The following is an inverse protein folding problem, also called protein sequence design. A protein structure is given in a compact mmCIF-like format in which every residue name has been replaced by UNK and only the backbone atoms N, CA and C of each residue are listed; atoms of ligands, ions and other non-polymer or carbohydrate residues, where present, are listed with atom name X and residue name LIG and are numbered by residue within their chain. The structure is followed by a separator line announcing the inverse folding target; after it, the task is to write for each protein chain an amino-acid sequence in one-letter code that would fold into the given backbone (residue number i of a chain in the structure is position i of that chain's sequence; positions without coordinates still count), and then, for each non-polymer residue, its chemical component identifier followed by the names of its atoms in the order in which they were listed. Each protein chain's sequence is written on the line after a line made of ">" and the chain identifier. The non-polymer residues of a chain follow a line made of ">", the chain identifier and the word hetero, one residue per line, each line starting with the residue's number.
data_IF_749630675598
#
_entry.id   IF_749630675598
#
_cell.length_a   1.000
_cell.length_b   1.000
_cell.length_c   1.000
_cell.angle_alpha   90.00
_cell.angle_beta   90.00
_cell.angle_gamma   90.00
#
_symmetry.space_group_name_H-M   'P 1'
#
loop_
_entity.id
_entity.type
_entity.pdbx_description
1 polymer ?
#
# COMPACT_ATOMS: atom_id res chain seq x y z
N UNK A 1 -6.55 -10.69 37.67
CA UNK A 1 -6.34 -12.18 37.54
C UNK A 1 -4.85 -12.25 38.73
N UNK A 2 -4.72 -12.75 39.78
CA UNK A 2 -3.12 -12.57 40.27
C UNK A 2 -2.53 -13.68 40.07
N UNK A 3 -1.44 -13.34 39.10
CA UNK A 3 -0.63 -14.42 37.85
C UNK A 3 0.22 -15.72 38.78
N UNK A 4 -0.53 -16.40 38.23
CA UNK A 4 0.22 -17.75 38.34
C UNK A 4 1.72 -18.20 38.72
N UNK A 5 2.32 -16.93 38.33
CA UNK A 5 4.23 -17.43 38.27
C UNK A 5 4.63 -16.03 39.69
N UNK A 6 4.01 -15.56 40.26
CA UNK A 6 4.36 -14.95 41.47
C UNK A 6 5.52 -15.56 42.03
N UNK A 7 5.85 -17.02 41.99
CA UNK A 7 6.94 -17.59 42.85
C UNK A 7 7.96 -18.11 41.73
N UNK A 8 8.04 -17.32 40.90
CA UNK A 8 9.48 -17.33 40.20
C UNK A 8 10.01 -15.93 40.06
N UNK A 9 11.23 -15.56 39.79
CA UNK A 9 12.45 -14.54 39.38
C UNK A 9 11.73 -13.73 38.15
N UNK A 10 11.73 -12.43 38.42
CA UNK A 10 11.03 -11.43 37.51
C UNK A 10 10.49 -11.76 36.02
N UNK A 11 11.66 -12.16 35.59
CA UNK A 11 12.13 -12.56 33.99
C UNK A 11 12.50 -13.65 33.84
N UNK A 12 12.28 -14.85 34.52
CA UNK A 12 11.63 -16.51 34.81
C UNK A 12 10.13 -16.34 34.60
N UNK A 13 9.12 -15.21 34.90
CA UNK A 13 8.06 -15.46 35.30
C UNK A 13 7.55 -14.60 33.87
N UNK A 14 8.02 -13.62 33.28
CA UNK A 14 7.55 -12.88 32.44
C UNK A 14 7.61 -14.06 30.89
N UNK A 15 9.09 -14.68 30.63
CA UNK A 15 9.34 -15.86 29.56
C UNK A 15 8.32 -17.00 29.79
N UNK A 16 8.22 -17.53 30.74
CA UNK A 16 6.90 -17.98 31.06
C UNK A 16 5.62 -17.90 30.35
N UNK A 17 5.18 -16.54 31.21
CA UNK A 17 4.08 -16.31 30.80
C UNK A 17 4.03 -15.77 29.17
N UNK A 18 5.18 -15.07 28.31
CA UNK A 18 5.02 -15.31 26.84
C UNK A 18 4.84 -16.75 26.31
N UNK A 19 5.82 -17.38 26.99
CA UNK A 19 5.47 -18.40 26.41
C UNK A 19 4.11 -19.57 26.26
N UNK A 20 3.29 -19.49 27.53
CA UNK A 20 1.74 -19.80 27.81
C UNK A 20 1.15 -19.11 26.66
N UNK A 21 1.16 -17.69 26.88
CA UNK A 21 0.22 -16.81 25.57
C UNK A 21 0.93 -17.57 24.36
N UNK A 22 1.78 -17.73 23.60
CA UNK A 22 2.35 -18.38 22.37
C UNK A 22 1.21 -19.58 21.92
N UNK A 23 1.41 -20.13 23.28
CA UNK A 23 0.71 -21.46 23.06
C UNK A 23 -0.23 -21.81 22.96
N UNK A 24 -0.92 -20.70 24.03
CA UNK A 24 -2.52 -20.42 24.27
C UNK A 24 -3.18 -20.03 22.77
N UNK A 25 -2.63 -19.05 21.84
CA UNK A 25 -3.24 -18.83 20.54
C UNK A 25 -2.97 -19.22 19.41
N UNK A 26 -1.24 -20.29 19.64
CA UNK A 26 -1.42 -21.76 18.66
C UNK A 26 -2.53 -22.33 18.77
N UNK A 27 -3.23 -22.52 19.70
CA UNK A 27 -4.05 -23.84 20.31
C UNK A 27 -5.06 -22.99 19.88
N UNK A 28 -5.88 -21.93 19.84
CA UNK A 28 -7.33 -21.01 19.89
C UNK A 28 -7.24 -20.32 18.46
N UNK A 29 -6.19 -20.14 17.98
CA UNK A 29 -6.14 -18.99 16.73
C UNK A 29 -5.68 -19.72 15.06
N UNK A 30 -4.77 -20.43 15.98
CA UNK A 30 -4.14 -21.33 14.73
C UNK A 30 -2.49 -20.56 14.58
N UNK A 31 -2.22 -19.46 15.36
CA UNK A 31 -0.91 -18.52 15.47
C UNK A 31 -0.02 -19.33 15.03
N UNK A 32 0.86 -18.68 14.48
CA UNK A 32 2.70 -18.97 14.43
C UNK A 32 3.51 -18.15 14.52
N UNK A 33 3.47 -17.58 16.02
CA UNK A 33 4.39 -17.04 16.40
C UNK A 33 5.81 -16.60 16.40
N UNK A 34 6.77 -16.13 15.09
CA UNK A 34 8.42 -16.69 15.07
C UNK A 34 9.00 -15.96 16.29
N UNK A 35 10.23 -16.39 16.41
CA UNK A 35 11.33 -16.14 17.53
C UNK A 35 11.90 -14.57 16.90
N UNK A 36 12.44 -13.80 17.60
CA UNK A 36 13.40 -12.89 16.87
C UNK A 36 14.90 -12.71 18.12
N UNK A 37 15.99 -12.40 16.79
CA UNK A 37 17.29 -12.62 17.23
C UNK A 37 17.59 -10.98 17.80
N UNK A 38 16.81 -10.21 17.66
CA UNK A 38 17.14 -8.58 18.22
C UNK A 38 17.21 -8.59 19.75
N UNK A 39 18.49 -8.25 19.93
CA UNK A 39 18.99 -8.16 21.37
C UNK A 39 18.40 -7.20 22.06
N UNK A 40 17.48 -6.07 20.75
CA UNK A 40 16.75 -4.78 21.52
C UNK A 40 15.37 -5.33 22.04
N UNK A 41 14.87 -6.34 21.35
CA UNK A 41 13.39 -6.61 22.28
C UNK A 41 13.43 -7.46 23.36
N UNK A 42 13.23 -6.73 24.18
CA UNK A 42 13.40 -7.54 25.29
C UNK A 42 11.96 -8.41 25.70
N UNK A 43 11.62 -9.27 26.73
CA UNK A 43 10.53 -9.91 27.22
C UNK A 43 9.42 -9.46 27.53
N UNK A 44 9.66 -8.02 27.87
CA UNK A 44 8.70 -7.07 28.45
C UNK A 44 8.12 -6.52 27.09
N UNK A 45 8.93 -6.43 26.19
CA UNK A 45 8.08 -5.80 24.78
C UNK A 45 7.41 -7.03 24.16
N UNK A 46 7.74 -8.50 23.81
CA UNK A 46 7.19 -9.61 23.65
C UNK A 46 5.94 -9.33 24.47
N UNK A 47 5.81 -9.35 25.70
CA UNK A 47 4.65 -9.40 26.55
C UNK A 47 3.04 -8.84 26.45
N UNK A 48 3.86 -7.80 26.18
CA UNK A 48 2.98 -6.70 25.06
C UNK A 48 2.51 -6.78 24.19
N UNK A 49 3.42 -7.12 23.47
CA UNK A 49 2.72 -7.72 21.87
C UNK A 49 2.04 -8.55 21.78
N UNK A 50 2.46 -9.73 22.87
CA UNK A 50 1.24 -10.70 23.18
C UNK A 50 -0.01 -10.83 23.52
N UNK A 51 -0.12 -9.51 24.36
CA UNK A 51 -1.31 -9.26 24.95
C UNK A 51 -2.00 -8.10 24.07
N UNK A 52 -1.34 -7.26 22.68
CA UNK A 52 -2.18 -6.85 22.18
C UNK A 52 -2.94 -7.28 21.39
N UNK A 53 -1.99 -8.77 20.36
CA UNK A 53 -2.53 -9.94 19.43
C UNK A 53 -4.03 -10.40 20.35
N UNK A 54 -4.00 -10.77 21.56
CA UNK A 54 -4.67 -11.59 21.92
C UNK A 54 -6.11 -10.48 22.06
N UNK A 55 -5.80 -9.21 22.44
CA UNK A 55 -6.89 -7.90 22.71
C UNK A 55 -7.98 -7.83 21.30
N UNK A 56 -6.61 -7.75 19.76
CA UNK A 56 -7.44 -7.58 19.03
C UNK A 56 -8.12 -8.89 18.45
N UNK A 57 -7.47 -9.83 18.47
CA UNK A 57 -8.20 -11.07 18.33
C UNK A 57 -9.71 -11.90 19.04
N UNK A 58 -9.61 -11.47 20.41
CA UNK A 58 -11.00 -11.55 21.02
C UNK A 58 -11.69 -10.22 20.62
N UNK A 59 -11.65 -9.18 20.15
CA UNK A 59 -12.55 -7.89 20.09
C UNK A 59 -13.14 -8.25 18.86
N UNK A 60 -12.01 -8.88 17.26
CA UNK A 60 -12.16 -9.20 16.08
C UNK A 60 -13.47 -10.47 16.06
N UNK A 61 -13.21 -11.46 16.86
CA UNK A 61 -14.35 -12.52 17.02
C UNK A 61 -15.20 -12.07 17.66
N UNK A 62 -15.66 -10.92 18.43
CA UNK A 62 -16.83 -10.38 18.93
C UNK A 62 -17.49 -9.66 17.87
N UNK A 63 -17.39 -9.45 16.33
CA UNK A 63 -17.48 -8.95 15.58
C UNK A 63 -18.39 -8.04 15.65
N UNK A 64 -18.46 -7.02 16.33
CA UNK A 64 -19.26 -5.77 16.61
C UNK A 64 -18.67 -4.70 15.76
N UNK A 65 -19.73 -4.62 14.69
CA UNK A 65 -19.45 -3.31 13.51
C UNK A 65 -20.08 -1.88 14.70
N UNK A 66 -19.87 -1.01 13.57
CA UNK A 66 -20.06 0.52 14.46
C UNK A 66 -19.83 1.81 13.29
N UNK A 67 -20.91 2.36 13.20
CA UNK A 67 -20.33 3.52 11.75
C UNK A 67 -19.66 4.75 12.03
N UNK A 68 -19.13 5.10 11.98
CA UNK A 68 -17.66 5.79 12.03
C UNK A 68 -18.61 6.96 12.71
N UNK A 69 -19.91 7.38 12.63
CA UNK A 69 -20.41 8.92 12.79
C UNK A 69 -20.67 8.40 14.37
N UNK A 70 -21.06 7.25 14.94
CA UNK A 70 -21.58 6.87 16.10
C UNK A 70 -20.02 6.60 16.89
N UNK A 71 -18.79 6.37 16.48
CA UNK A 71 -17.63 5.82 16.81
C UNK A 71 -17.05 7.32 17.58
N UNK A 72 -17.42 8.51 16.64
CA UNK A 72 -16.82 9.89 16.77
C UNK A 72 -17.35 10.93 17.70
N UNK A 73 -18.56 10.08 18.37
CA UNK A 73 -19.48 10.60 19.20
C UNK A 73 -20.54 11.40 18.13
N UNK A 74 -20.68 11.63 17.17
CA UNK A 74 -21.91 12.17 15.95
C UNK A 74 -21.67 14.00 16.26
N UNK A 75 -20.66 14.39 15.73
CA UNK A 75 -20.10 15.24 15.89
C UNK A 75 -21.07 16.39 15.40
N UNK A 76 -21.95 17.72 15.92
CA UNK A 76 -22.91 18.24 15.29
C UNK A 76 -22.17 19.75 14.91
N UNK A 77 -20.83 20.05 15.00
CA UNK A 77 -19.80 20.90 14.67
C UNK A 77 -19.75 21.18 13.22
N UNK A 78 -19.65 20.16 12.66
CA UNK A 78 -19.54 20.47 11.15
C UNK A 78 -21.01 20.67 10.28
N UNK A 79 -20.36 21.79 9.37
CA UNK A 79 -22.00 22.19 8.33
C UNK A 79 -21.91 21.25 7.80
N UNK A 80 -23.19 20.98 6.76
CA UNK A 80 -23.53 20.41 5.62
C UNK A 80 -22.99 20.98 4.65
N UNK A 81 -22.28 20.46 3.62
CA UNK A 81 -21.70 20.57 2.55
C UNK A 81 -22.62 22.04 1.73
N UNK A 82 -23.47 21.77 1.46
CA UNK A 82 -23.73 23.00 1.22
C UNK A 82 -24.41 24.34 1.65
N UNK A 83 -23.93 24.83 3.37
CA UNK A 83 -23.83 25.20 3.41
C UNK A 83 -22.84 25.81 3.79
N UNK A 84 -21.12 25.24 3.58
CA UNK A 84 -19.80 25.64 3.50
C UNK A 84 -19.20 25.98 2.18
N UNK A 85 -19.04 27.93 2.43
CA UNK A 85 -18.80 28.45 1.19
C UNK A 85 -17.40 28.00 0.32
N UNK A 86 -17.07 28.54 -0.39
CA UNK A 86 -15.87 27.73 -0.96
C UNK A 86 -14.42 28.40 -0.52
N UNK A 87 -14.88 29.56 0.29
CA UNK A 87 -13.40 30.09 0.79
C UNK A 87 -13.45 29.82 1.94
N UNK A 88 -14.02 28.94 2.52
CA UNK A 88 -13.83 28.48 4.04
C UNK A 88 -13.83 27.09 3.80
N UNK A 89 -13.52 25.87 2.63
CA UNK A 89 -14.10 24.71 2.03
C UNK A 89 -12.15 24.06 2.81
N UNK A 90 -11.41 24.26 2.73
CA UNK A 90 -10.03 24.10 3.01
C UNK A 90 -9.85 24.16 4.87
N UNK A 91 -9.85 25.08 5.41
CA UNK A 91 -10.56 25.20 6.78
C UNK A 91 -11.35 23.60 7.49
N UNK A 92 -12.49 23.78 6.66
CA UNK A 92 -13.32 22.78 7.24
C UNK A 92 -12.93 21.55 7.20
N UNK A 93 -12.36 21.22 5.92
CA UNK A 93 -11.38 19.92 5.53
C UNK A 93 -10.79 19.70 6.80
N UNK A 94 -9.47 21.01 6.93
CA UNK A 94 -8.71 20.63 7.98
C UNK A 94 -8.94 20.23 9.47
N UNK A 95 -10.25 21.12 9.60
CA UNK A 95 -10.84 20.99 10.88
C UNK A 95 -11.67 19.41 11.16
N UNK A 96 -12.28 18.72 10.06
CA UNK A 96 -12.51 17.34 10.17
C UNK A 96 -11.65 16.75 10.75
N UNK A 97 -10.55 16.41 9.79
CA UNK A 97 -9.52 15.96 9.49
C UNK A 97 -9.17 15.51 11.05
N UNK A 98 -8.16 16.97 11.37
CA UNK A 98 -7.98 17.08 12.63
C UNK A 98 -9.12 16.28 13.91
N UNK A 99 -10.14 16.56 13.82
CA UNK A 99 -11.22 15.43 14.71
C UNK A 99 -11.72 14.59 14.58
N UNK A 100 -11.13 13.69 13.23
CA UNK A 100 -11.11 12.03 13.07
C UNK A 100 -9.72 11.73 13.39
N UNK A 101 -8.61 12.31 13.62
CA UNK A 101 -6.91 12.32 13.98
C UNK A 101 -7.07 11.90 15.27
N UNK A 102 -8.16 12.86 16.59
CA UNK A 102 -8.13 12.39 17.66
C UNK A 102 -9.12 11.18 18.27
N UNK A 103 -9.58 10.59 17.01
CA UNK A 103 -9.85 9.08 17.23
C UNK A 103 -9.10 7.96 16.63
N UNK A 104 -7.80 8.36 16.62
CA UNK A 104 -7.21 7.39 15.70
C UNK A 104 -7.44 6.60 14.68
N UNK A 105 -8.40 8.13 13.62
CA UNK A 105 -9.10 7.44 12.25
C UNK A 105 -7.94 8.63 11.27
N UNK A 106 -7.67 7.93 10.28
CA UNK A 106 -6.90 9.20 9.26
C UNK A 106 -7.66 8.36 7.64
N UNK A 107 -7.77 9.48 6.82
CA UNK A 107 -8.03 9.54 5.61
C UNK A 107 -7.10 9.79 4.55
N UNK A 108 -6.21 8.67 3.68
CA UNK A 108 -5.53 8.95 2.82
C UNK A 108 -6.50 8.97 1.32
N UNK A 109 -5.45 10.03 0.23
CA UNK A 109 -6.08 10.07 -0.98
C UNK A 109 -4.87 10.25 -1.58
N UNK A 110 -4.82 9.00 -2.88
CA UNK A 110 -3.70 9.22 -4.17
C UNK A 110 -4.32 9.88 -5.10
N UNK A 111 -5.38 9.47 -5.60
CA UNK A 111 -5.59 10.93 -7.13
C UNK A 111 -5.67 11.68 -6.70
N UNK A 112 -4.96 13.04 -7.94
CA UNK A 112 -4.64 14.41 -7.30
C UNK A 112 -6.04 15.00 -7.78
N UNK A 113 -7.31 13.77 -9.16
CA UNK A 113 -8.48 14.03 -9.58
C UNK A 113 -9.35 14.58 -8.51
N UNK A 114 -9.24 14.95 -7.48
CA UNK A 114 -10.36 15.17 -6.43
C UNK A 114 -10.37 16.86 -5.72
N UNK A 115 -11.46 17.11 -5.19
CA UNK A 115 -11.35 18.68 -4.69
C UNK A 115 -12.07 18.41 -3.21
N UNK A 116 -11.07 19.35 -2.87
CA UNK A 116 -11.33 19.73 -1.43
C UNK A 116 -12.67 19.82 -0.88
N UNK A 117 -13.62 19.81 -1.74
CA UNK A 117 -15.22 20.33 -1.80
C UNK A 117 -15.60 18.33 -1.49
N UNK A 118 -15.03 17.93 -2.55
CA UNK A 118 -16.10 16.77 -2.98
C UNK A 118 -15.28 15.56 -1.60
N UNK A 119 -14.13 15.69 -0.87
CA UNK A 119 -13.35 15.22 -0.19
C UNK A 119 -14.07 15.03 1.07
N UNK A 120 -14.47 16.92 1.46
CA UNK A 120 -15.37 17.03 2.64
C UNK A 120 -16.52 16.43 2.22
N UNK A 121 -16.96 16.48 1.20
CA UNK A 121 -18.49 15.67 1.00
C UNK A 121 -18.52 14.42 1.39
N UNK A 122 -17.43 13.25 0.66
CA UNK A 122 -17.18 12.22 0.92
C UNK A 122 -17.23 11.67 2.35
N UNK A 123 -16.56 12.68 3.45
CA UNK A 123 -16.50 12.38 4.88
C UNK A 123 -17.82 12.72 5.47
N UNK A 124 -18.80 13.85 4.85
CA UNK A 124 -19.76 13.98 5.98
C UNK A 124 -20.81 13.13 5.46
N UNK A 125 -20.86 12.52 4.35
CA UNK A 125 -21.98 12.16 3.53
C UNK A 125 -21.87 10.37 3.15
N UNK A 126 -20.60 9.59 3.04
CA UNK A 126 -20.18 8.50 3.23
C UNK A 126 -19.59 8.15 4.11
N UNK A 127 -18.35 8.32 4.48
CA UNK A 127 -17.94 7.78 5.32
C UNK A 127 -18.30 7.63 6.93
N UNK A 128 -18.90 8.55 7.29
CA UNK A 128 -19.52 8.83 8.52
C UNK A 128 -20.73 7.88 8.50
N UNK A 129 -21.61 7.24 7.19
CA UNK A 129 -22.18 6.66 7.08
C UNK A 129 -21.30 4.91 6.92
N UNK A 130 -20.24 4.85 6.74
CA UNK A 130 -19.96 3.46 6.21
C UNK A 130 -19.50 2.65 7.78
N UNK A 131 -19.74 1.56 8.02
CA UNK A 131 -19.48 0.53 9.03
C UNK A 131 -18.49 0.34 9.23
N UNK A 132 -17.57 0.49 9.69
CA UNK A 132 -16.44 -0.51 10.61
C UNK A 132 -16.24 -1.24 11.76
N UNK A 133 -15.37 -1.92 11.98
CA UNK A 133 -15.49 -2.81 12.93
C UNK A 133 -15.39 -1.88 14.37
N UNK A 134 -15.89 -2.46 15.46
CA UNK A 134 -16.15 -1.65 16.83
C UNK A 134 -14.96 -2.02 17.36
N UNK A 135 -13.47 -1.62 17.30
CA UNK A 135 -11.98 -2.25 17.67
C UNK A 135 -12.02 -0.66 18.69
N UNK A 136 -11.35 -0.91 19.81
CA UNK A 136 -10.57 -0.25 20.56
C UNK A 136 -9.17 -0.94 21.27
N UNK A 137 -8.66 -1.27 20.13
CA UNK A 137 -7.27 -1.64 20.02
C UNK A 137 -6.11 -0.81 21.21
N UNK A 138 -5.33 -0.34 22.08
CA UNK A 138 -4.60 0.97 22.15
C UNK A 138 -3.21 0.95 20.97
N UNK A 139 -2.63 1.86 20.61
CA UNK A 139 -1.50 1.94 19.55
C UNK A 139 -2.21 1.67 17.87
N UNK A 140 -3.86 1.47 17.89
CA UNK A 140 -4.25 0.83 16.61
C UNK A 140 -5.18 2.54 16.37
N UNK A 141 -4.71 2.59 14.50
CA UNK A 141 -5.04 3.60 13.74
C UNK A 141 -5.84 2.94 12.68
N UNK A 142 -7.21 3.53 12.74
CA UNK A 142 -8.05 3.35 11.24
C UNK A 142 -7.80 3.87 10.18
N UNK A 143 -7.17 3.59 9.11
CA UNK A 143 -6.75 4.36 7.82
C UNK A 143 -7.82 3.97 7.26
N UNK A 144 -8.44 4.89 6.32
CA UNK A 144 -9.36 5.12 5.46
C UNK A 144 -8.70 5.29 3.93
N UNK A 145 -8.63 4.99 2.91
CA UNK A 145 -8.00 5.21 1.48
C UNK A 145 -9.44 5.90 0.73
N UNK A 146 -8.98 7.22 0.24
CA UNK A 146 -10.19 7.61 -0.62
C UNK A 146 -11.14 6.78 -1.91
N UNK A 147 -9.23 6.89 -2.27
CA UNK A 147 -9.75 5.96 -3.89
C UNK A 147 -9.86 4.54 -3.65
N UNK A 148 -10.22 3.78 -2.71
CA UNK A 148 -10.82 2.44 -2.44
C UNK A 148 -12.12 2.56 -2.69
N UNK A 149 -12.83 3.44 -2.35
CA UNK A 149 -14.51 3.92 -2.61
C UNK A 149 -14.84 4.45 -3.62
N UNK A 150 -13.84 5.78 -4.49
CA UNK A 150 -13.92 6.00 -5.48
C UNK A 150 -12.75 5.86 -6.49
N UNK A 151 -12.40 4.44 -6.91
CA UNK A 151 -11.19 4.43 -7.44
C UNK A 151 -10.82 5.33 -8.72
N UNK A 152 -9.78 5.70 -9.21
CA UNK A 152 -9.35 6.61 -10.45
C UNK A 152 -8.14 5.79 -10.75
N UNK A 153 -8.82 4.66 -11.78
CA UNK A 153 -7.95 3.90 -12.78
C UNK A 153 -6.97 4.32 -13.89
N UNK A 154 -7.51 6.01 -14.16
CA UNK A 154 -5.94 6.87 -14.72
C UNK A 154 -4.91 6.67 -14.26
N UNK A 155 -5.29 7.57 -13.00
CA UNK A 155 -4.33 7.96 -12.10
C UNK A 155 -2.90 6.76 -11.56
N UNK A 156 -4.09 5.70 -11.32
CA UNK A 156 -3.17 4.70 -10.86
C UNK A 156 -2.18 4.01 -11.50
N UNK A 157 -3.00 3.71 -12.83
CA UNK A 157 -2.31 2.71 -14.03
C UNK A 157 -1.06 3.69 -14.44
N UNK A 158 -1.13 5.27 -14.34
CA UNK A 158 -0.47 6.27 -14.75
C UNK A 158 0.64 5.97 -13.98
N UNK A 159 0.52 5.69 -12.24
CA UNK A 159 1.60 5.55 -11.38
C UNK A 159 2.38 4.34 -11.36
N UNK A 160 1.49 3.21 -11.77
CA UNK A 160 2.10 2.27 -11.72
C UNK A 160 3.27 1.86 -12.84
N UNK A 161 2.62 2.49 -14.01
CA UNK A 161 3.37 2.50 -15.19
C UNK A 161 4.66 3.36 -15.29
N UNK A 162 3.95 4.27 -14.82
CA UNK A 162 5.55 5.51 -14.99
C UNK A 162 6.26 4.86 -13.80
N UNK A 163 6.05 4.30 -12.44
CA UNK A 163 7.10 3.33 -11.42
C UNK A 163 7.71 2.35 -12.54
N UNK A 164 6.69 1.48 -12.89
CA UNK A 164 7.55 0.71 -13.30
C UNK A 164 9.13 0.82 -14.66
N UNK A 165 8.10 2.00 -15.26
CA UNK A 165 9.47 2.12 -16.22
C UNK A 165 10.53 2.82 -15.92
N UNK A 166 10.58 3.75 -14.87
CA UNK A 166 11.62 4.09 -14.34
C UNK A 166 12.42 3.11 -13.16
N UNK A 167 11.82 2.24 -12.65
CA UNK A 167 12.58 1.14 -12.14
C UNK A 167 13.18 0.34 -12.88
N UNK A 168 12.78 0.02 -14.18
CA UNK A 168 13.55 -0.69 -15.87
C UNK A 168 14.64 -0.18 -15.90
N UNK A 169 14.36 1.37 -16.13
CA UNK A 169 15.11 2.16 -17.07
C UNK A 169 16.44 2.82 -16.09
N UNK A 170 16.21 2.39 -14.65
CA UNK A 170 17.49 3.08 -13.99
C UNK A 170 18.81 2.17 -13.54
N UNK A 171 19.80 1.99 -13.11
CA UNK A 171 21.21 1.30 -12.83
C UNK A 171 20.24 0.35 -11.76
N UNK A 172 19.54 0.70 -10.72
CA UNK A 172 19.21 -0.14 -9.17
C UNK A 172 19.01 -1.56 -9.71
N UNK A 173 19.33 -2.36 -8.89
CA UNK A 173 19.06 -3.71 -9.11
C UNK A 173 17.48 -3.71 -9.49
N UNK A 174 17.10 -4.42 -10.11
CA UNK A 174 15.13 -4.63 -9.96
C UNK A 174 15.35 -6.04 -9.10
N UNK A 175 14.29 -5.15 -8.06
CA UNK A 175 13.96 -6.02 -7.25
C UNK A 175 12.04 -6.30 -7.46
N UNK A 176 11.65 -7.17 -6.40
CA UNK A 176 10.49 -8.14 -6.84
C UNK A 176 9.37 -6.39 -6.96
N UNK A 177 8.77 -6.30 -8.15
CA UNK A 177 7.69 -5.48 -8.11
C UNK A 177 6.64 -5.79 -8.43
N UNK A 178 5.35 -5.32 -6.95
CA UNK A 178 4.39 -5.96 -6.28
C UNK A 178 3.59 -5.72 -7.32
N UNK A 179 3.30 -5.04 -8.45
CA UNK A 179 2.20 -5.32 -9.17
C UNK A 179 2.43 -6.02 -9.92
N UNK A 180 3.48 -6.71 -10.34
CA UNK A 180 3.38 -7.83 -11.56
C UNK A 180 2.75 -8.92 -11.56
N UNK A 181 1.55 -9.34 -12.60
CA UNK A 181 0.84 -10.53 -12.68
C UNK A 181 1.77 -12.00 -12.07
N UNK A 182 1.21 -12.67 -11.00
CA UNK A 182 1.91 -13.83 -10.70
C UNK A 182 2.53 -14.41 -11.89
N UNK A 183 2.11 -14.58 -13.16
CA UNK A 183 2.50 -15.22 -14.04
C UNK A 183 2.03 -14.54 -15.48
N UNK A 184 2.43 -15.68 -16.50
CA UNK A 184 2.15 -15.18 -18.30
C UNK A 184 2.38 -13.97 -18.14
N UNK A 185 3.48 -13.11 -17.87
CA UNK A 185 3.68 -11.63 -18.53
C UNK A 185 4.52 -11.87 -19.82
N UNK A 186 4.88 -10.88 -20.12
CA UNK A 186 5.18 -10.47 -21.34
C UNK A 186 6.36 -9.34 -20.97
N UNK A 187 7.48 -9.51 -22.20
CA UNK A 187 8.62 -8.08 -22.05
C UNK A 187 8.75 -8.13 -23.47
N UNK A 188 8.65 -7.35 -24.22
CA UNK A 188 9.61 -7.74 -25.60
C UNK A 188 9.04 -8.71 -26.44
N UNK A 189 9.42 -9.45 -27.45
CA UNK A 189 10.01 -10.48 -27.65
C UNK A 189 9.57 -11.74 -26.62
N UNK A 190 9.77 -11.52 -25.35
CA UNK A 190 9.69 -12.75 -24.50
C UNK A 190 8.27 -12.71 -24.16
N UNK A 191 7.56 -13.57 -24.25
CA UNK A 191 6.25 -14.20 -23.87
C UNK A 191 6.01 -15.04 -22.98
N UNK A 192 4.93 -15.46 -22.01
CA UNK A 192 4.77 -16.05 -21.08
C UNK A 192 6.26 -16.72 -20.15
N UNK A 193 6.45 -15.15 -19.62
CA UNK A 193 7.66 -15.00 -18.74
C UNK A 193 7.11 -15.42 -17.16
N UNK A 194 7.84 -15.89 -16.42
CA UNK A 194 7.43 -15.64 -14.79
C UNK A 194 8.19 -14.84 -14.15
N UNK A 195 8.13 -13.71 -13.04
CA UNK A 195 8.42 -12.63 -12.26
C UNK A 195 10.14 -12.82 -12.08
N UNK A 196 10.40 -13.81 -11.88
CA UNK A 196 12.15 -14.64 -11.62
C UNK A 196 12.68 -14.01 -13.16
N UNK A 197 11.85 -14.84 -13.71
CA UNK A 197 12.82 -14.79 -15.23
C UNK A 197 12.60 -13.05 -15.91
N UNK A 198 11.61 -12.55 -15.57
CA UNK A 198 11.30 -11.02 -15.83
C UNK A 198 12.15 -10.33 -15.64
N UNK A 199 12.48 -10.39 -14.16
CA UNK A 199 13.37 -9.73 -13.23
C UNK A 199 15.19 -10.27 -13.66
N UNK A 200 15.30 -11.14 -14.27
CA UNK A 200 16.32 -11.45 -14.40
C UNK A 200 16.81 -10.82 -15.72
N UNK A 201 16.17 -11.14 -16.95
CA UNK A 201 16.00 -10.18 -18.17
C UNK A 201 16.19 -8.58 -17.92
N UNK A 202 16.02 -8.16 -17.33
CA UNK A 202 16.06 -6.98 -16.86
C UNK A 202 17.02 -6.32 -16.26
N UNK A 203 17.42 -7.29 -15.11
CA UNK A 203 19.20 -7.24 -14.63
C UNK A 203 20.25 -7.55 -15.37
N UNK A 204 19.95 -8.33 -16.61
CA UNK A 204 21.07 -9.01 -17.74
C UNK A 204 21.49 -7.97 -18.30
N UNK A 205 20.15 -7.23 -19.10
CA UNK A 205 20.31 -5.57 -19.55
C UNK A 205 20.96 -4.42 -18.76
N UNK A 206 20.29 -4.38 -17.69
CA UNK A 206 21.58 -3.32 -16.64
C UNK A 206 22.89 -3.77 -16.38
N UNK A 207 23.36 -4.71 -15.94
CA UNK A 207 24.38 -5.68 -15.98
C UNK A 207 25.31 -5.42 -17.35
N UNK A 208 24.92 -5.24 -18.70
CA UNK A 208 25.51 -4.86 -19.64
C UNK A 208 26.06 -3.31 -19.56
N UNK A 209 25.37 -2.77 -19.05
CA UNK A 209 25.85 -1.09 -18.92
C UNK A 209 26.80 -0.69 -17.82
N UNK A 210 27.95 -0.25 -17.84
CA UNK A 210 28.48 0.74 -16.76
C UNK A 210 27.45 1.64 -15.86
N UNK A 211 27.15 2.46 -16.78
CA UNK A 211 25.84 3.25 -16.21
C UNK A 211 24.30 3.17 -17.09
N UNK A 212 23.67 3.52 -16.09
CA UNK A 212 22.75 4.24 -16.94
C UNK A 212 21.79 4.99 -16.46
N UNK A 213 21.37 6.02 -16.88
CA UNK A 213 20.70 7.36 -16.70
C UNK A 213 19.57 7.78 -17.44
N UNK A 214 17.97 7.59 -16.86
CA UNK A 214 16.93 7.92 -17.69
C UNK A 214 17.02 9.32 -17.32
N UNK A 215 17.23 9.88 -18.64
CA UNK A 215 17.06 11.66 -18.73
C UNK A 215 15.94 11.88 -18.62
N UNK A 216 14.73 11.66 -19.41
CA UNK A 216 13.51 11.98 -19.59
C UNK A 216 12.53 10.89 -19.95
N UNK A 217 11.48 10.93 -19.30
CA UNK A 217 10.27 9.41 -19.23
C UNK A 217 8.75 11.16 -19.87
N UNK A 218 8.08 11.04 -20.27
CA UNK A 218 7.07 12.08 -20.82
C UNK A 218 6.19 11.28 -21.65
N UNK A 219 5.03 12.27 -22.70
CA UNK A 219 3.49 12.08 -22.80
C UNK A 219 2.65 10.49 -22.65
N UNK A 220 3.28 10.66 -21.17
CA UNK A 220 2.27 9.46 -20.73
C UNK A 220 1.00 9.30 -21.09
N UNK A 221 0.19 8.61 -21.81
CA UNK A 221 -0.97 8.60 -21.59
C UNK A 221 -1.39 7.40 -21.38
N UNK A 222 -3.06 6.89 -20.58
CA UNK A 222 -3.62 6.06 -19.68
C UNK A 222 -4.83 5.64 -20.98
N UNK A 223 -5.47 4.51 -21.32
CA UNK A 223 -6.92 4.08 -21.65
C UNK A 223 -7.28 2.88 -20.69
N UNK A 224 -8.31 3.34 -20.84
CA UNK A 224 -9.29 2.34 -19.51
C UNK A 224 -9.84 1.39 -20.24
N UNK A 225 -10.54 0.33 -20.40
CA UNK A 225 -11.39 -0.22 -20.76
C UNK A 225 -11.90 -1.14 -20.11
N UNK A 226 -12.90 -0.75 -18.95
CA UNK A 226 -12.98 -2.20 -17.92
C UNK A 226 -12.30 -2.58 -17.20
N UNK A 227 -11.69 -4.16 -17.49
CA UNK A 227 -10.60 -4.62 -16.34
C UNK A 227 -9.46 -4.58 -17.22
N UNK A 228 -9.31 -3.36 -18.49
CA UNK A 228 -7.82 -3.63 -19.09
C UNK A 228 -7.75 -2.62 -19.09
N UNK A 229 -6.03 -1.79 -18.94
CA UNK A 229 -5.55 -0.61 -19.29
C UNK A 229 -4.26 -0.71 -20.44
N UNK A 230 -3.95 0.49 -20.65
CA UNK A 230 -2.75 0.72 -21.74
C UNK A 230 -2.17 1.66 -21.35
N UNK A 231 -0.95 1.85 -20.86
CA UNK A 231 -0.20 3.18 -20.69
C UNK A 231 0.83 3.33 -21.45
N UNK A 232 0.88 4.27 -22.27
CA UNK A 232 2.11 4.23 -23.23
C UNK A 232 2.73 5.43 -22.79
N UNK A 233 4.06 5.85 -23.09
CA UNK A 233 4.85 7.20 -23.10
C UNK A 233 6.32 7.04 -24.04
N UNK A 234 7.18 8.03 -23.96
CA UNK A 234 8.38 7.95 -24.64
C UNK A 234 9.38 8.22 -23.31
N UNK A 235 10.71 7.53 -23.63
CA UNK A 235 12.36 7.88 -22.90
C UNK A 235 13.17 8.15 -23.44
N UNK A 236 13.80 8.89 -22.98
CA UNK A 236 15.21 8.99 -23.38
C UNK A 236 16.31 8.66 -21.90
N UNK A 237 17.05 7.88 -22.75
CA UNK A 237 18.34 7.13 -21.90
C UNK A 237 19.42 7.31 -22.48
N UNK A 238 20.53 7.81 -21.33
CA UNK A 238 21.73 7.83 -21.67
C UNK A 238 22.62 6.08 -21.16
N UNK A 239 23.37 5.57 -21.90
CA UNK A 239 23.64 4.27 -21.34
C UNK A 239 25.55 4.46 -21.41
N UNK A 240 26.18 4.05 -21.11
CA UNK A 240 27.36 4.40 -20.50
C UNK A 240 28.16 2.70 -20.61
N UNK A 241 29.20 1.73 -21.96
CA UNK A 241 29.21 0.52 -21.83
C UNK A 241 30.59 0.44 -22.15
N UNK A 242 31.63 0.04 -21.33
CA UNK A 242 33.13 0.28 -21.89
C UNK A 242 33.59 1.25 -22.00
N UNK A 243 33.59 2.52 -21.04
CA UNK A 243 33.70 3.62 -21.66
C UNK A 243 33.47 4.50 -22.86
N UNK A 244 32.26 3.82 -23.63
CA UNK A 244 31.34 4.59 -24.90
C UNK A 244 30.02 4.97 -23.90
N UNK A 245 29.69 5.84 -25.18
CA UNK A 245 27.83 6.48 -24.22
C UNK A 245 27.25 6.20 -25.95
N UNK A 246 26.23 6.19 -25.31
CA UNK A 246 25.42 5.84 -26.18
C UNK A 246 23.63 6.37 -25.71
N UNK A 247 23.03 7.10 -26.45
CA UNK A 247 21.45 7.26 -26.44
C UNK A 247 20.73 6.81 -26.93
N UNK A 248 19.42 6.41 -26.25
CA UNK A 248 18.74 5.80 -26.90
C UNK A 248 17.20 6.57 -26.54
N UNK A 249 15.87 6.53 -27.41
CA UNK A 249 14.63 6.78 -27.25
C UNK A 249 14.10 6.38 -28.42
N UNK A 250 12.69 5.98 -27.56
CA UNK A 250 11.94 5.22 -28.14
C UNK A 250 10.67 4.80 -27.27
N UNK A 251 9.76 4.42 -27.41
CA UNK A 251 8.13 4.42 -27.14
C UNK A 251 8.21 3.54 -26.43
N UNK A 252 7.53 3.42 -25.28
CA UNK A 252 6.53 2.42 -24.59
C UNK A 252 5.44 2.48 -23.99
N UNK A 253 5.05 0.89 -23.75
CA UNK A 253 3.81 0.33 -23.77
C UNK A 253 4.13 -0.43 -22.37
N UNK A 254 3.47 -0.03 -21.50
CA UNK A 254 2.48 -0.67 -20.57
C UNK A 254 1.02 -1.73 -20.28
N UNK A 255 0.83 -2.53 -20.72
CA UNK A 255 -1.02 -2.84 -20.36
C UNK A 255 -0.75 -3.91 -19.04
N UNK A 256 -2.09 -3.41 -18.72
CA UNK A 256 -2.47 -3.69 -17.22
C UNK A 256 -4.03 -4.45 -17.15
N UNK A 257 -3.88 -5.25 -16.16
CA UNK A 257 -5.43 -5.91 -16.08
C UNK A 257 -5.87 -6.05 -14.41
N UNK A 258 -7.35 -6.09 -14.08
CA UNK A 258 -7.53 -6.24 -13.15
C UNK A 258 -8.49 -6.79 -13.47
N UNK A 259 -7.74 -8.39 -12.63
CA UNK A 259 -8.92 -9.35 -12.74
C UNK A 259 -9.96 -9.91 -11.66
N UNK A 260 -10.09 -9.31 -10.60
CA UNK A 260 -10.72 -9.10 -9.48
C UNK A 260 -11.54 -7.75 -9.14
N UNK A 261 -10.78 -6.96 -9.41
CA UNK A 261 -11.86 -5.51 -9.90
C UNK A 261 -10.98 -4.35 -8.39
N UNK A 262 -9.80 -5.14 -7.90
CA UNK A 262 -9.25 -4.49 -6.32
C UNK A 262 -8.22 -3.98 -7.05
N UNK A 263 -7.62 -4.70 -7.84
CA UNK A 263 -5.66 -4.44 -8.24
C UNK A 263 -5.79 -4.30 -9.31
N UNK A 264 -4.58 -3.34 -9.97
CA UNK A 264 -4.35 -3.46 -10.97
C UNK A 264 -2.79 -4.30 -11.45
N UNK A 265 -2.45 -5.37 -12.25
CA UNK A 265 -1.66 -5.45 -12.68
C UNK A 265 -0.62 -6.01 -14.00
N UNK A 266 0.30 -5.17 -13.70
CA UNK A 266 1.27 -5.67 -15.13
C UNK A 266 1.25 -6.75 -15.96
N UNK A 267 0.95 -7.01 -16.92
CA UNK A 267 1.32 -8.06 -17.23
C UNK A 267 1.92 -8.43 -18.86
N UNK A 268 1.93 -6.90 -19.03
CA UNK A 268 3.30 -6.48 -20.52
C UNK A 268 3.63 -5.37 -21.03
N UNK A 269 4.92 -5.85 -21.50
CA UNK A 269 5.54 -4.24 -20.77
C UNK A 269 5.94 -4.54 -22.46
N UNK A 270 6.66 -3.51 -23.62
CA UNK A 270 6.90 -3.20 -24.37
C UNK A 270 7.89 -1.85 -24.49
N UNK A 271 8.80 -2.37 -24.95
CA UNK A 271 10.17 -0.91 -24.67
C UNK A 271 10.74 -0.96 -26.34
N UNK A 272 10.44 -0.20 -26.80
CA UNK A 272 11.47 0.06 -28.24
C UNK A 272 12.56 -0.04 -28.24
N UNK A 273 13.45 -0.75 -28.53
CA UNK A 273 15.20 -0.03 -29.20
C UNK A 273 15.75 -0.54 -27.22
N UNK A 274 15.04 -1.29 -26.65
CA UNK A 274 15.55 -2.00 -25.54
C UNK A 274 15.40 -3.92 -25.61
N UNK A 275 16.58 -4.16 -25.75
CA UNK A 275 16.69 -5.73 -25.67
C UNK A 275 16.82 -6.24 -24.25
N UNK A 276 16.80 -6.93 -24.19
CA UNK A 276 16.65 -7.14 -22.69
C UNK A 276 17.14 -8.93 -23.01
#
# INVERSE_FOLDING_TARGET
>A
MKSKFERLPDKEAINAENSFLKIKMMLENGAHIGSTDDPSFTPEMENAFLRHVMAFEKQFEEGKTIKLFDKIDRPTIFKPVAEVEDSEMEGALDSILEWLAQYNITLDVFSPNITTRELYRFIMEELFEYEMDDMDVAGWTNNFIYDEFHPDPFYENENIADECIKVILSKASMELFPYFRKGNLALNEYNTVSKDEMQQYINIFKDASDEIECMNISGISCAVEGVRSAVTGHYQLRLVSNGREEFRKGKWRIELETPDNFFWYVYKIQIEGINF
#
